data_IF_943306713805
#
_entry.id   IF_943306713805
#
_cell.length_a   1.000
_cell.length_b   1.000
_cell.length_c   1.000
_cell.angle_alpha   90.00
_cell.angle_beta   90.00
_cell.angle_gamma   90.00
#
_symmetry.space_group_name_H-M   'P 1'
#
loop_
_entity.id
_entity.type
_entity.pdbx_description
1 polymer ?
#
# COMPACT_ATOMS: atom_id res chain seq x y z
N UNK A 1 7.32 -1.90 -22.00
CA UNK A 1 8.07 -2.01 -20.93
C UNK A 1 7.18 -0.55 -20.23
N UNK A 2 7.21 0.56 -20.97
CA UNK A 2 6.20 1.87 -20.35
C UNK A 2 5.38 1.50 -20.11
N UNK A 3 4.38 0.71 -20.74
CA UNK A 3 2.60 0.21 -20.19
C UNK A 3 2.70 0.17 -18.63
N UNK A 4 3.94 -1.01 -18.48
CA UNK A 4 4.28 -1.70 -17.45
C UNK A 4 4.60 -0.65 -16.10
N UNK A 5 5.42 -0.14 -16.81
CA UNK A 5 5.91 1.07 -15.95
C UNK A 5 4.71 2.00 -15.09
N UNK A 6 3.73 3.03 -15.97
CA UNK A 6 2.58 3.33 -15.56
C UNK A 6 1.65 2.41 -14.77
N UNK A 7 1.90 1.23 -15.10
CA UNK A 7 0.43 0.70 -13.84
C UNK A 7 1.68 0.44 -12.72
N UNK A 8 2.78 0.14 -12.69
CA UNK A 8 3.43 -0.05 -11.29
C UNK A 8 3.61 1.34 -10.80
N UNK A 9 3.06 2.50 -10.87
CA UNK A 9 2.99 4.44 -10.89
C UNK A 9 1.68 4.10 -10.24
N UNK A 10 0.92 3.43 -10.81
CA UNK A 10 -0.26 3.49 -10.20
C UNK A 10 -0.68 3.00 -9.30
N UNK A 11 -0.38 1.75 -9.41
CA UNK A 11 -0.83 0.75 -7.95
C UNK A 11 0.28 1.24 -7.23
N UNK A 12 0.86 1.60 -6.91
CA UNK A 12 2.12 2.62 -5.35
C UNK A 12 1.19 3.27 -5.32
N UNK A 13 1.06 4.10 -6.18
CA UNK A 13 -0.03 5.22 -5.71
C UNK A 13 -1.60 4.86 -4.47
N UNK A 14 -2.08 3.99 -5.47
CA UNK A 14 -3.44 3.29 -4.90
C UNK A 14 -3.29 2.91 -3.99
N UNK A 15 -2.27 2.35 -3.60
CA UNK A 15 -1.62 1.14 -2.36
C UNK A 15 -1.54 2.35 -1.13
N UNK A 16 -1.17 3.22 -1.35
CA UNK A 16 -0.61 4.41 -0.55
C UNK A 16 -2.05 5.07 -0.22
N UNK A 17 -2.67 5.62 -0.57
CA UNK A 17 -4.23 5.52 -0.34
C UNK A 17 -4.79 4.88 0.26
N UNK A 18 -4.71 3.49 -0.12
CA UNK A 18 -6.01 2.43 0.93
C UNK A 18 -4.95 2.16 2.11
N UNK A 19 -3.69 2.24 2.35
CA UNK A 19 -3.15 2.11 3.53
C UNK A 19 -3.31 3.11 4.47
N UNK A 20 -3.50 4.60 4.08
CA UNK A 20 -4.15 5.47 4.75
C UNK A 20 -4.77 5.36 5.37
N UNK A 21 -6.09 5.23 4.35
CA UNK A 21 -7.43 5.24 4.69
C UNK A 21 -7.71 4.04 5.79
N UNK A 22 -7.14 2.91 5.53
CA UNK A 22 -6.93 1.69 6.65
C UNK A 22 -6.92 2.22 8.23
N UNK A 23 -5.24 2.72 7.81
CA UNK A 23 -5.27 3.64 9.37
C UNK A 23 -6.49 4.23 9.52
N UNK A 24 -6.87 5.00 8.99
CA UNK A 24 -8.07 6.22 9.72
C UNK A 24 -9.51 5.49 10.33
N UNK A 25 -9.56 3.88 9.52
CA UNK A 25 -10.85 3.77 9.99
C UNK A 25 -10.77 3.20 11.18
N UNK A 26 -9.10 2.05 11.57
CA UNK A 26 -8.64 1.67 12.59
C UNK A 26 -8.74 2.15 13.54
N UNK A 27 -8.33 3.39 13.40
CA UNK A 27 -8.49 4.58 14.62
C UNK A 27 -10.19 5.12 15.11
N UNK A 28 -11.01 4.84 13.98
CA UNK A 28 -12.26 5.19 14.27
C UNK A 28 -13.02 3.84 14.58
N UNK A 29 -12.86 2.81 15.31
CA UNK A 29 -12.84 1.49 15.29
C UNK A 29 -11.82 1.22 16.77
N UNK A 30 -11.18 2.00 16.79
CA UNK A 30 -10.04 2.13 18.11
C UNK A 30 -11.18 3.07 19.07
N UNK A 31 -11.68 4.36 18.57
CA UNK A 31 -12.37 5.45 19.42
C UNK A 31 -14.03 4.50 19.81
N UNK A 32 -14.59 3.51 18.49
CA UNK A 32 -15.67 2.67 19.07
C UNK A 32 -15.36 1.46 19.77
N UNK A 33 -14.63 1.51 20.57
CA UNK A 33 -14.37 0.19 21.67
C UNK A 33 -13.88 -1.05 20.93
N UNK A 34 -13.75 -1.08 19.73
CA UNK A 34 -13.41 -2.38 18.83
C UNK A 34 -11.98 -2.59 18.45
N UNK A 35 -10.94 -2.80 19.55
CA UNK A 35 -9.50 -2.48 19.54
C UNK A 35 -9.37 -3.71 18.82
N UNK A 36 -10.00 -4.88 18.80
CA UNK A 36 -9.55 -6.09 17.40
C UNK A 36 -9.99 -5.59 16.01
N UNK A 37 -10.95 -5.22 15.58
CA UNK A 37 -11.06 -4.68 14.64
C UNK A 37 -10.30 -3.47 14.28
N UNK A 38 -9.58 -2.70 14.76
CA UNK A 38 -8.50 -1.88 14.74
C UNK A 38 -7.41 -2.38 14.17
N UNK A 39 -6.89 -3.27 15.29
CA UNK A 39 -6.02 -4.69 14.70
C UNK A 39 -6.09 -4.62 13.27
N UNK A 40 -7.25 -5.54 13.43
CA UNK A 40 -7.11 -6.24 11.81
C UNK A 40 -6.72 -5.04 10.45
N UNK A 41 -6.93 -4.18 10.69
CA UNK A 41 -7.39 -2.98 9.70
C UNK A 41 -5.45 -2.18 9.53
N UNK A 42 -5.16 -1.77 10.88
CA UNK A 42 -3.94 -1.80 10.95
C UNK A 42 -2.66 -2.84 10.36
N UNK A 43 -2.89 -4.26 10.37
CA UNK A 43 -2.48 -5.27 9.99
C UNK A 43 -2.48 -5.30 8.30
N UNK A 44 -3.80 -4.72 7.74
CA UNK A 44 -4.09 -4.95 6.14
C UNK A 44 -3.30 -3.88 6.01
N UNK A 45 -3.14 -2.87 6.15
CA UNK A 45 -2.68 -1.27 6.03
C UNK A 45 -0.90 -1.98 6.15
N UNK A 46 -0.11 -2.58 7.18
CA UNK A 46 1.22 -2.92 7.03
C UNK A 46 1.49 -4.03 5.49
N UNK A 47 0.37 -4.48 5.19
CA UNK A 47 0.29 -5.83 4.51
C UNK A 47 0.77 -4.87 2.88
N UNK A 48 -0.21 -3.98 3.06
CA UNK A 48 -0.49 -3.13 1.75
C UNK A 48 0.84 -1.74 1.46
N UNK A 49 0.91 -1.73 2.52
CA UNK A 49 2.80 -1.07 2.35
C UNK A 49 3.89 -2.14 2.07
N UNK A 50 4.00 -3.38 2.64
CA UNK A 50 4.71 -4.41 1.96
C UNK A 50 4.46 -4.41 0.27
N UNK A 51 3.31 -4.92 0.16
CA UNK A 51 3.28 -4.68 -1.69
C UNK A 51 3.27 -3.61 -2.14
N UNK A 52 3.41 -2.02 -1.44
CA UNK A 52 4.03 -0.73 -2.54
C UNK A 52 5.53 -1.47 -2.29
N UNK A 53 6.19 -1.66 -1.35
CA UNK A 53 7.66 -1.87 -1.38
C UNK A 53 8.11 -2.60 -2.84
N UNK A 54 7.36 -3.81 -2.67
CA UNK A 54 7.40 -4.76 -4.12
C UNK A 54 7.15 -4.17 -5.30
N UNK A 55 6.16 -3.60 -5.36
CA UNK A 55 6.12 -2.72 -6.66
C UNK A 55 6.76 -1.58 -7.27
N UNK A 56 7.56 -0.78 -6.03
CA UNK A 56 8.96 0.32 -5.94
C UNK A 56 9.88 -0.59 -6.40
N UNK A 57 10.17 -1.81 -5.64
CA UNK A 57 11.57 -2.42 -5.90
C UNK A 57 11.08 -2.98 -7.72
N UNK A 58 10.07 -3.75 -8.25
CA UNK A 58 10.04 -3.97 -9.34
C UNK A 58 9.88 -2.43 -10.61
N UNK A 59 9.41 -1.33 -10.26
CA UNK A 59 10.26 -0.51 -11.08
C UNK A 59 11.52 0.27 -11.08
N UNK A 60 12.01 0.12 -9.90
CA UNK A 60 13.80 0.30 -10.02
C UNK A 60 14.45 -0.64 -10.94
N UNK A 61 14.22 -1.90 -11.17
CA UNK A 61 14.45 -3.09 -11.94
C UNK A 61 14.04 -3.11 -13.22
N UNK A 62 13.07 -2.04 -13.50
CA UNK A 62 12.42 -2.04 -14.63
C UNK A 62 13.20 -0.73 -15.57
N UNK A 63 13.52 0.17 -14.76
CA UNK A 63 14.42 1.59 -14.96
C UNK A 63 16.20 0.77 -15.12
N UNK A 64 16.24 0.27 -14.26
CA UNK A 64 17.60 -0.53 -14.45
C UNK A 64 18.16 -0.66 -15.55
N UNK A 65 17.32 -1.86 -15.97
CA UNK A 65 17.59 -2.53 -17.33
C UNK A 65 17.34 -1.98 -18.64
N UNK A 66 16.58 -0.62 -18.38
CA UNK A 66 16.26 0.36 -19.62
C UNK A 66 17.66 1.47 -20.58
N UNK A 67 18.67 1.13 -19.08
CA UNK A 67 19.75 1.60 -19.59
C UNK A 67 20.85 0.84 -19.94
#
# INVERSE_FOLDING_TARGET
>A
MERLKKLLEHWIEHNSSHAQNYKEWAGKAQDDKRPNVAFELNQVAELTDKITHHFQRAKELLEERGK
#
